data_IF_329613259556
#
_entry.id   IF_329613259556
#
_cell.length_a   1.000
_cell.length_b   1.000
_cell.length_c   1.000
_cell.angle_alpha   90.00
_cell.angle_beta   90.00
_cell.angle_gamma   90.00
#
_symmetry.space_group_name_H-M   'P 1'
#
loop_
_entity.id
_entity.type
_entity.pdbx_description
1 polymer ?
#
# COMPACT_ATOMS: atom_id res chain seq x y z
N UNK A 1 -50.83 -42.73 -5.23
CA UNK A 1 -50.37 -41.82 -5.40
C UNK A 1 -50.53 -40.50 -4.77
N UNK A 2 -51.29 -40.21 -3.64
CA UNK A 2 -51.89 -38.78 -3.33
C UNK A 2 -51.50 -37.74 -3.94
N UNK A 3 -52.18 -36.68 -4.63
CA UNK A 3 -52.33 -35.79 -5.21
C UNK A 3 -51.44 -34.10 -4.14
N UNK A 4 -51.77 -34.71 -2.62
CA UNK A 4 -51.12 -33.75 -1.43
C UNK A 4 -49.10 -33.90 -1.80
N UNK A 5 -49.01 -35.46 -2.06
CA UNK A 5 -47.53 -35.61 -1.76
C UNK A 5 -47.04 -35.09 -2.83
N UNK A 6 -47.56 -34.63 -4.27
CA UNK A 6 -46.95 -33.89 -5.22
C UNK A 6 -46.68 -32.40 -5.40
N UNK A 7 -47.60 -31.73 -4.53
CA UNK A 7 -47.85 -30.41 -4.26
C UNK A 7 -46.78 -29.96 -3.60
N UNK A 8 -46.77 -30.73 -2.70
CA UNK A 8 -45.51 -30.45 -1.30
C UNK A 8 -43.99 -30.94 -1.80
N UNK A 9 -44.09 -31.56 -2.57
CA UNK A 9 -42.68 -31.99 -3.13
C UNK A 9 -41.98 -30.57 -3.59
N UNK A 10 -43.19 -30.08 -5.27
CA UNK A 10 -43.10 -28.81 -5.89
C UNK A 10 -42.45 -27.54 -5.01
N UNK A 11 -43.22 -27.54 -3.66
CA UNK A 11 -43.38 -26.36 -2.90
C UNK A 11 -41.82 -26.23 -2.25
N UNK A 12 -41.23 -27.35 -2.05
CA UNK A 12 -40.02 -27.23 -1.00
C UNK A 12 -38.88 -27.30 -2.52
N UNK A 13 -38.92 -27.63 -3.49
CA UNK A 13 -37.92 -27.48 -4.38
C UNK A 13 -38.12 -26.01 -5.68
N UNK A 14 -39.54 -25.12 -4.71
CA UNK A 14 -39.29 -23.68 -5.41
C UNK A 14 -38.39 -22.65 -4.04
N UNK A 15 -38.45 -23.13 -2.64
CA UNK A 15 -37.87 -22.45 -1.55
C UNK A 15 -36.69 -22.83 -2.09
N UNK A 16 -35.84 -23.92 -2.02
CA UNK A 16 -34.78 -24.03 -2.60
C UNK A 16 -34.06 -23.52 -3.27
N UNK A 17 -34.77 -22.96 -4.27
CA UNK A 17 -34.25 -22.42 -5.65
C UNK A 17 -33.97 -20.96 -5.10
N UNK A 18 -34.95 -20.34 -4.20
CA UNK A 18 -34.98 -19.11 -3.91
C UNK A 18 -33.69 -18.38 -3.19
N UNK A 19 -33.12 -19.66 -2.49
CA UNK A 19 -32.16 -18.95 -1.51
C UNK A 19 -30.63 -19.07 -2.34
N UNK A 20 -30.49 -18.49 -3.39
CA UNK A 20 -28.60 -18.82 -4.37
C UNK A 20 -28.34 -17.46 -4.47
N UNK A 21 -29.59 -16.53 -4.28
CA UNK A 21 -29.47 -15.13 -4.83
C UNK A 21 -28.41 -14.37 -3.97
N UNK A 22 -27.60 -15.03 -3.04
CA UNK A 22 -26.45 -13.91 -2.47
C UNK A 22 -25.48 -13.82 -3.08
N UNK A 23 -26.27 -11.94 -3.74
CA UNK A 23 -24.80 -11.82 -3.87
C UNK A 23 -24.01 -11.01 -3.81
N UNK A 24 -22.46 -11.46 -3.98
CA UNK A 24 -21.41 -11.01 -3.21
C UNK A 24 -21.26 -9.59 -3.56
N UNK A 25 -21.58 -8.90 -2.13
CA UNK A 25 -21.08 -7.34 -2.46
C UNK A 25 -19.73 -7.20 -2.52
N UNK A 26 -19.16 -7.40 -3.83
CA UNK A 26 -17.81 -6.96 -3.67
C UNK A 26 -17.69 -5.81 -3.41
N UNK A 27 -16.79 -5.47 -2.36
CA UNK A 27 -16.98 -3.97 -1.60
C UNK A 27 -15.34 -3.68 -2.16
N UNK A 28 -16.14 -2.39 -3.37
CA UNK A 28 -14.72 -2.38 -4.06
C UNK A 28 -14.07 -1.58 -3.57
N UNK A 29 -12.85 -1.03 -3.34
CA UNK A 29 -11.50 0.07 -2.92
C UNK A 29 -12.09 1.51 -3.58
N UNK A 30 -12.15 2.52 -3.04
CA UNK A 30 -11.70 3.25 -3.94
C UNK A 30 -10.30 3.50 -4.68
N UNK A 31 -10.42 4.39 -5.85
CA UNK A 31 -9.58 4.53 -6.25
C UNK A 31 -8.74 5.43 -5.32
N UNK A 32 -7.02 5.37 -5.31
CA UNK A 32 -6.10 6.13 -4.43
C UNK A 32 -5.37 6.84 -5.27
N UNK A 33 -4.99 8.37 -4.79
CA UNK A 33 -3.53 8.90 -5.39
C UNK A 33 -2.35 8.68 -3.98
N UNK A 34 -1.27 8.37 -4.50
CA UNK A 34 -0.26 7.71 -3.32
C UNK A 34 1.31 8.37 -3.64
N UNK A 35 1.65 9.28 -2.77
CA UNK A 35 2.71 10.08 -3.10
C UNK A 35 4.04 9.18 -2.37
N UNK A 36 4.69 8.64 -3.67
CA UNK A 36 6.24 7.34 -3.18
C UNK A 36 7.41 8.65 -2.63
N UNK A 37 8.17 8.50 -1.83
CA UNK A 37 9.36 9.76 -1.78
C UNK A 37 10.54 8.90 -1.26
N UNK A 38 11.77 8.35 -1.92
CA UNK A 38 13.05 8.26 -1.72
C UNK A 38 13.78 8.91 -1.12
N UNK A 39 13.79 8.46 -0.08
CA UNK A 39 14.51 9.77 1.61
C UNK A 39 16.16 8.87 1.90
N UNK A 40 17.03 9.09 2.15
CA UNK A 40 18.13 9.32 2.64
C UNK A 40 18.32 9.46 3.98
N UNK A 41 18.47 8.93 5.12
CA UNK A 41 18.74 9.10 6.17
C UNK A 41 20.43 9.20 6.47
N UNK A 42 20.95 9.94 6.68
CA UNK A 42 22.42 9.97 7.35
C UNK A 42 22.76 10.60 8.49
N UNK A 43 23.65 10.87 9.30
CA UNK A 43 23.78 11.65 10.15
C UNK A 43 25.37 12.77 9.52
N UNK A 44 25.66 12.58 8.09
CA UNK A 44 26.52 13.62 7.18
C UNK A 44 25.69 14.90 7.34
N UNK A 45 25.97 16.00 6.88
CA UNK A 45 25.65 17.06 6.06
C UNK A 45 25.24 16.72 4.97
N UNK A 46 24.24 16.83 3.90
CA UNK A 46 23.94 16.72 2.24
C UNK A 46 23.91 18.07 1.83
N UNK A 47 24.93 19.00 1.61
CA UNK A 47 24.99 20.36 1.28
C UNK A 47 23.95 19.94 -0.50
N UNK A 48 23.25 21.10 -0.87
CA UNK A 48 22.58 21.41 -1.88
C UNK A 48 21.20 19.98 -2.18
N UNK A 49 20.93 19.32 -0.99
CA UNK A 49 20.13 18.61 -0.86
C UNK A 49 18.61 19.25 0.15
N UNK A 50 17.38 18.96 -0.90
CA UNK A 50 16.47 19.47 0.34
C UNK A 50 15.83 17.90 1.29
N UNK A 51 15.83 18.33 2.52
CA UNK A 51 15.46 18.08 3.34
C UNK A 51 13.94 17.55 3.09
N UNK A 52 13.57 16.55 3.95
CA UNK A 52 12.35 16.05 3.95
C UNK A 52 11.47 16.83 5.25
N UNK A 53 10.21 17.02 5.26
CA UNK A 53 9.17 17.92 5.55
C UNK A 53 9.06 17.42 7.45
N UNK A 54 9.22 18.41 8.32
CA UNK A 54 9.65 17.90 9.65
C UNK A 54 8.82 16.71 10.01
N UNK A 55 7.21 16.71 9.36
CA UNK A 55 6.73 15.48 10.49
C UNK A 55 7.06 13.78 9.41
N UNK A 56 7.60 13.74 8.54
CA UNK A 56 8.59 12.77 7.94
C UNK A 56 9.83 12.49 8.82
N UNK A 57 10.83 13.76 8.83
CA UNK A 57 11.79 13.71 9.86
C UNK A 57 11.77 12.99 10.96
N UNK A 58 10.69 13.60 11.98
CA UNK A 58 9.99 13.46 13.18
C UNK A 58 9.34 11.88 13.51
N UNK A 59 8.93 11.46 11.97
CA UNK A 59 8.39 10.19 11.99
C UNK A 59 9.62 9.17 12.17
N UNK A 60 10.43 9.45 10.78
CA UNK A 60 12.16 8.42 10.75
C UNK A 60 12.70 8.57 11.97
N UNK A 61 13.03 9.59 13.01
CA UNK A 61 13.93 9.75 13.90
C UNK A 61 13.45 9.29 14.89
N UNK A 62 11.65 8.34 15.04
CA UNK A 62 11.72 7.88 16.39
C UNK A 62 12.02 6.48 16.30
N UNK A 63 12.37 5.89 15.06
CA UNK A 63 12.10 4.48 14.44
C UNK A 63 14.03 4.18 14.46
N UNK A 64 14.84 5.18 13.62
CA UNK A 64 16.42 5.34 12.62
C UNK A 64 16.83 5.99 13.73
N UNK A 65 18.50 5.75 13.54
CA UNK A 65 19.61 6.64 14.33
C UNK A 65 19.85 8.03 13.50
N UNK A 66 19.23 7.54 12.30
CA UNK A 66 19.82 9.27 11.64
C UNK A 66 19.84 10.21 12.22
N UNK A 67 20.17 11.49 11.66
CA UNK A 67 20.10 12.74 12.62
C UNK A 67 19.35 13.33 11.23
N UNK A 68 19.90 13.22 9.77
CA UNK A 68 19.38 13.94 8.98
C UNK A 68 18.64 13.37 7.71
N UNK A 69 17.67 13.87 7.42
CA UNK A 69 16.71 13.14 6.17
C UNK A 69 16.47 13.90 4.83
N UNK A 70 16.50 13.53 3.98
CA UNK A 70 16.57 14.05 2.52
C UNK A 70 15.98 13.37 1.10
N UNK A 71 15.19 14.20 0.73
CA UNK A 71 14.12 13.54 -0.12
C UNK A 71 15.15 14.07 -1.41
N UNK A 72 15.08 12.77 -2.23
CA UNK A 72 16.06 12.15 -3.18
C UNK A 72 14.77 12.25 -4.88
N UNK A 73 14.07 11.81 -4.23
CA UNK A 73 13.03 11.56 -5.27
C UNK A 73 11.58 11.48 -4.89
N UNK A 74 10.80 11.98 -5.81
CA UNK A 74 8.76 12.22 -5.31
C UNK A 74 8.59 11.41 -6.11
N UNK A 75 7.36 10.63 -6.50
CA UNK A 75 6.73 9.49 -7.43
C UNK A 75 5.31 9.66 -6.97
N UNK A 76 3.94 10.20 -7.82
CA UNK A 76 2.86 10.39 -7.63
C UNK A 76 2.16 9.34 -8.39
N UNK A 77 1.67 8.33 -7.58
CA UNK A 77 0.67 7.43 -8.53
C UNK A 77 -0.64 7.10 -8.24
N UNK A 78 -1.35 7.30 -9.08
CA UNK A 78 -2.83 6.94 -9.18
C UNK A 78 -3.54 5.86 -9.33
N UNK A 79 -3.58 5.00 -8.27
CA UNK A 79 -3.84 3.58 -8.41
C UNK A 79 -5.33 3.01 -7.87
N UNK A 80 -6.18 2.54 -9.36
CA UNK A 80 -7.81 2.34 -9.17
C UNK A 80 -7.89 1.26 -8.46
N UNK A 81 -9.04 0.79 -7.99
CA UNK A 81 -9.61 -0.06 -7.36
C UNK A 81 -8.72 -1.53 -7.29
N UNK A 82 -8.43 -1.80 -6.68
CA UNK A 82 -7.67 -3.58 -6.81
C UNK A 82 -6.17 -3.66 -7.91
N UNK A 83 -5.53 -2.36 -8.17
CA UNK A 83 -4.68 -2.04 -9.03
C UNK A 83 -3.96 -2.37 -8.66
N UNK A 84 -2.65 -2.87 -8.94
CA UNK A 84 -1.08 -2.86 -8.20
C UNK A 84 -0.44 -1.59 -9.56
N UNK A 85 -0.04 -0.67 -9.09
CA UNK A 85 0.80 0.04 -9.82
C UNK A 85 2.79 -0.38 -9.28
N UNK A 86 3.38 0.29 -10.38
CA UNK A 86 4.77 0.11 -10.52
C UNK A 86 5.33 1.28 -10.24
N UNK A 87 6.08 1.83 -9.13
CA UNK A 87 7.47 2.91 -9.54
C UNK A 87 8.51 2.59 -9.63
N UNK A 88 9.58 3.10 -10.37
CA UNK A 88 10.87 2.91 -10.39
C UNK A 88 11.56 4.66 -9.45
N UNK A 89 11.96 4.13 -8.46
CA UNK A 89 12.53 4.87 -7.48
C UNK A 89 13.89 5.63 -8.00
N UNK A 90 14.95 4.49 -8.29
CA UNK A 90 16.20 4.89 -8.64
C UNK A 90 16.53 3.85 -10.03
N UNK A 91 17.92 3.59 -10.30
CA UNK A 91 18.17 2.69 -11.46
C UNK A 91 18.00 1.14 -10.46
N UNK A 92 18.20 1.36 -10.05
CA UNK A 92 18.21 -0.26 -8.82
C UNK A 92 16.66 -0.40 -8.09
N UNK A 93 16.26 0.98 -7.52
CA UNK A 93 15.08 0.46 -6.73
C UNK A 93 13.27 0.54 -7.20
N UNK A 94 12.59 -0.14 -7.33
CA UNK A 94 11.34 -0.30 -7.48
C UNK A 94 10.27 -0.39 -6.37
N UNK A 95 8.83 0.14 -6.48
CA UNK A 95 8.43 -0.56 -5.61
C UNK A 95 7.20 -0.94 -6.60
N UNK A 96 6.35 -1.57 -5.70
CA UNK A 96 4.97 -2.44 -6.50
C UNK A 96 3.56 -1.77 -5.32
N UNK A 97 3.05 -1.44 -5.65
CA UNK A 97 2.08 -0.75 -4.80
C UNK A 97 0.50 -1.25 -5.26
N UNK A 98 -0.04 -2.19 -4.62
CA UNK A 98 -1.71 -2.36 -4.46
C UNK A 98 -2.30 -1.62 -4.24
N UNK A 99 -3.82 -1.01 -4.52
CA UNK A 99 -4.44 -0.04 -3.57
C UNK A 99 -5.53 -1.63 -3.27
N UNK A 100 -6.04 -2.01 -1.87
CA UNK A 100 -6.79 -3.07 -1.50
C UNK A 100 -7.86 -2.40 -0.40
N UNK A 101 -8.98 -3.35 -0.81
CA UNK A 101 -10.60 -3.07 0.22
C UNK A 101 -10.24 -2.21 1.34
N UNK A 102 -11.18 -1.45 2.34
CA UNK A 102 -10.91 -1.51 3.75
C UNK A 102 -9.88 0.08 3.36
N UNK A 103 -9.65 1.02 2.76
CA UNK A 103 -8.29 1.89 2.54
C UNK A 103 -6.90 1.19 2.88
N UNK A 104 -6.25 -0.49 2.99
CA UNK A 104 -5.46 -0.86 2.89
C UNK A 104 -4.64 -0.84 1.53
N UNK A 105 -3.14 -0.66 1.87
CA UNK A 105 -2.39 -1.10 0.91
C UNK A 105 -1.37 -2.06 1.12
N UNK A 106 -1.02 -2.15 -0.22
CA UNK A 106 0.19 -3.43 -0.12
C UNK A 106 1.46 -2.57 -0.72
N UNK A 107 3.02 -3.03 -0.47
CA UNK A 107 3.51 -2.21 -0.77
C UNK A 107 4.73 -3.22 -0.69
N UNK A 108 5.16 -3.93 -2.24
CA UNK A 108 6.84 -4.53 -2.60
C UNK A 108 7.44 -3.49 -2.73
N UNK A 109 8.72 -3.79 -1.96
CA UNK A 109 9.88 -2.96 -2.06
C UNK A 109 10.99 -3.62 -2.92
N UNK A 110 11.60 -3.37 -4.18
CA UNK A 110 12.60 -4.01 -4.62
C UNK A 110 13.83 -3.32 -4.88
N UNK A 111 14.78 -4.54 -4.59
CA UNK A 111 16.56 -3.64 -5.15
C UNK A 111 16.88 -4.70 -5.72
N UNK A 112 17.80 -3.90 -6.78
CA UNK A 112 18.94 -4.84 -7.28
C UNK A 112 18.01 -6.28 -7.74
N UNK A 113 16.89 -6.70 -8.22
CA UNK A 113 16.22 -7.56 -9.00
C UNK A 113 15.63 -8.06 -8.16
N UNK A 114 16.01 -8.08 -6.61
CA UNK A 114 15.29 -8.81 -5.29
C UNK A 114 14.34 -8.22 -4.35
N UNK A 115 13.39 -8.50 -3.91
CA UNK A 115 12.62 -8.41 -2.93
C UNK A 115 13.22 -7.85 -2.01
N UNK A 116 12.78 -6.87 -1.50
CA UNK A 116 13.49 -6.86 -0.15
C UNK A 116 12.80 -6.47 1.33
N UNK A 117 11.27 -5.97 0.61
CA UNK A 117 10.49 -5.87 1.97
C UNK A 117 8.99 -5.51 1.29
N UNK A 118 8.04 -6.65 1.67
CA UNK A 118 6.73 -6.31 1.61
C UNK A 118 6.06 -6.40 2.87
N UNK A 119 5.05 -5.02 2.80
CA UNK A 119 4.37 -4.62 3.96
C UNK A 119 2.85 -4.23 3.47
N UNK A 120 1.48 -4.60 4.22
CA UNK A 120 0.78 -4.07 3.84
C UNK A 120 -0.10 -3.42 5.52
N UNK A 121 -0.70 -2.68 5.31
CA UNK A 121 -1.43 -1.36 6.50
C UNK A 121 -2.51 -0.26 5.77
N UNK A 122 -3.21 -0.13 6.63
CA UNK A 122 -4.69 0.58 6.30
C UNK A 122 -3.23 2.01 6.18
N UNK A 123 -3.77 2.92 5.00
CA UNK A 123 -2.82 3.95 5.01
C UNK A 123 -3.69 5.62 5.13
N UNK A 124 -3.77 6.09 5.70
CA UNK A 124 -4.96 7.30 6.02
C UNK A 124 -4.53 8.47 5.62
N UNK A 125 -5.30 9.20 4.91
CA UNK A 125 -4.51 10.96 4.46
C UNK A 125 -3.74 10.97 5.97
N UNK A 126 -2.68 12.25 5.86
CA UNK A 126 -2.07 12.82 6.92
C UNK A 126 -0.88 11.57 7.87
N UNK A 127 -1.42 9.60 7.44
CA UNK A 127 -0.60 9.51 7.78
C UNK A 127 0.80 8.22 6.88
N UNK A 128 1.29 8.03 7.32
CA UNK A 128 2.96 6.93 6.76
C UNK A 128 3.07 5.88 6.58
N UNK A 129 3.47 5.73 5.43
CA UNK A 129 3.99 4.19 5.58
C UNK A 129 5.67 4.08 5.20
N UNK A 130 6.25 3.68 5.48
CA UNK A 130 7.66 3.46 5.56
C UNK A 130 8.69 1.62 5.63
N UNK A 131 9.49 2.21 4.41
CA UNK A 131 9.89 0.95 4.02
C UNK A 131 11.20 1.06 4.09
N UNK A 132 12.12 0.51 4.85
CA UNK A 132 13.21 0.44 4.78
C UNK A 132 14.18 -0.10 3.42
N UNK A 133 14.96 0.27 3.36
CA UNK A 133 15.62 -0.07 1.95
C UNK A 133 17.27 -0.99 2.97
N UNK A 134 18.28 -0.64 2.20
CA UNK A 134 19.73 -1.01 2.71
C UNK A 134 19.98 0.58 3.48
N UNK A 135 21.17 -0.10 4.08
CA UNK A 135 21.77 0.66 5.00
C UNK A 135 23.65 0.43 4.49
N UNK A 136 23.74 1.49 4.51
CA UNK A 136 25.40 1.48 4.61
C UNK A 136 26.09 2.18 6.15
N UNK A 137 27.20 1.82 5.88
CA UNK A 137 28.13 2.49 7.54
C UNK A 137 27.17 3.68 7.95
N UNK A 138 27.14 4.55 7.29
CA UNK A 138 26.73 6.07 7.73
C UNK A 138 25.43 6.58 7.37
N UNK A 139 25.15 5.73 6.78
CA UNK A 139 23.65 6.23 5.64
C UNK A 139 22.72 4.77 5.68
N UNK A 140 21.02 5.19 5.52
CA UNK A 140 20.21 4.17 5.18
C UNK A 140 19.59 5.02 3.71
N UNK A 141 18.51 4.10 2.99
CA UNK A 141 17.73 4.48 2.52
C UNK A 141 16.15 4.20 2.44
N UNK A 142 15.46 4.76 2.37
CA UNK A 142 13.68 4.46 2.65
C UNK A 142 12.83 5.33 2.11
N UNK A 143 11.69 3.99 1.70
CA UNK A 143 10.45 4.59 0.91
C UNK A 143 10.01 5.06 1.97
N UNK A 144 9.12 6.63 1.82
CA UNK A 144 7.73 6.95 2.68
C UNK A 144 6.81 7.11 1.34
N UNK A 145 5.96 6.52 1.82
CA UNK A 145 4.44 6.64 1.09
C UNK A 145 3.35 7.32 1.93
N UNK A 146 2.89 8.25 1.35
CA UNK A 146 1.56 9.01 1.89
C UNK A 146 0.66 9.06 1.09
N UNK A 147 -1.05 8.90 1.60
CA UNK A 147 -1.75 9.33 0.55
C UNK A 147 -2.08 11.02 0.42
N UNK A 148 -2.24 11.41 -0.49
CA UNK A 148 -2.57 12.77 -0.64
C UNK A 148 -3.90 13.12 -0.16
N UNK A 149 -4.04 14.28 0.42
CA UNK A 149 -5.73 14.69 0.53
C UNK A 149 -6.67 14.26 -0.39
#
# INVERSE_FOLDING_TARGET
MSLNNLISRFIFLVVLLLFVSGGFVVAQADPITVQARLVLGTSKEQKGKTEVSDTIRKRLAKVFKWMKYYELRSRQLSIGDGATKTAKLSKTSKIEVSNRKKGRIAVSLFSEGKMLVQKSQTLKPGSYMVLAGGSGTDSAWFIVLSKNE
#
